data_IF_256492217493
#
_entry.id   IF_256492217493
#
_cell.length_a   1.000
_cell.length_b   1.000
_cell.length_c   1.000
_cell.angle_alpha   90.00
_cell.angle_beta   90.00
_cell.angle_gamma   90.00
#
_symmetry.space_group_name_H-M   'P 1'
#
loop_
_entity.id
_entity.type
_entity.pdbx_description
1 polymer ?
#
# COMPACT_ATOMS: atom_id res chain seq x y z
N UNK A 1 -12.92 -27.49 -6.37
CA UNK A 1 -11.83 -26.67 -4.69
C UNK A 1 -11.79 -25.49 -5.95
N UNK A 2 -12.25 -24.20 -5.36
CA UNK A 2 -11.89 -22.54 -5.50
C UNK A 2 -10.24 -22.61 -5.64
N UNK A 3 -9.80 -21.47 -6.26
CA UNK A 3 -8.33 -21.06 -6.16
C UNK A 3 -8.17 -20.44 -5.02
N UNK A 4 -7.16 -19.98 -4.68
CA UNK A 4 -6.45 -19.12 -3.01
C UNK A 4 -6.08 -18.38 -4.20
N UNK A 5 -5.60 -18.32 -5.11
CA UNK A 5 -5.23 -16.68 -6.19
C UNK A 5 -6.16 -16.33 -6.66
N UNK A 6 -6.09 -14.46 -7.25
CA UNK A 6 -6.45 -14.15 -7.94
C UNK A 6 -7.01 -14.83 -9.93
N UNK A 7 -8.13 -15.00 -9.67
CA UNK A 7 -7.46 -15.61 -11.59
C UNK A 7 -7.74 -14.08 -12.35
N UNK A 8 -7.08 -13.95 -13.11
CA UNK A 8 -6.69 -12.85 -13.99
C UNK A 8 -6.75 -13.00 -15.49
N UNK A 9 -7.75 -12.26 -16.20
CA UNK A 9 -7.51 -12.02 -17.06
C UNK A 9 -6.51 -11.42 -18.15
N UNK A 10 -5.35 -11.86 -18.46
CA UNK A 10 -4.01 -11.70 -18.91
C UNK A 10 -4.09 -10.74 -20.30
N UNK A 11 -5.05 -10.31 -20.67
CA UNK A 11 -5.21 -9.36 -21.57
C UNK A 11 -5.36 -7.78 -21.13
N UNK A 12 -5.41 -7.80 -19.74
CA UNK A 12 -5.84 -6.42 -19.25
C UNK A 12 -5.72 -6.53 -17.88
N UNK A 13 -4.96 -4.98 -17.50
CA UNK A 13 -5.08 -5.06 -16.21
C UNK A 13 -6.19 -4.33 -14.81
N UNK A 14 -6.38 -5.40 -13.76
CA UNK A 14 -7.52 -5.08 -13.05
C UNK A 14 -7.40 -4.52 -11.50
N UNK A 15 -8.60 -3.62 -11.45
CA UNK A 15 -8.58 -2.80 -10.75
C UNK A 15 -7.99 -3.23 -9.07
N UNK A 16 -7.23 -4.05 -8.85
CA UNK A 16 -6.76 -4.60 -7.79
C UNK A 16 -5.27 -4.14 -7.25
N UNK A 17 -5.42 -3.99 -5.99
CA UNK A 17 -3.94 -3.56 -5.17
C UNK A 17 -3.51 -4.77 -4.05
N UNK A 18 -1.90 -5.03 -4.08
CA UNK A 18 -2.00 -5.57 -2.88
C UNK A 18 -1.71 -4.66 -1.80
N UNK A 19 -2.56 -4.68 -0.60
CA UNK A 19 -3.17 -4.32 0.25
C UNK A 19 -2.71 -4.33 1.48
N UNK A 20 -1.07 -3.22 2.26
CA UNK A 20 -0.55 -3.81 3.18
C UNK A 20 -0.94 -4.10 4.78
N UNK A 21 -2.04 -4.08 4.84
CA UNK A 21 -3.22 -4.45 6.09
C UNK A 21 -3.26 -6.03 6.04
N UNK A 22 -3.63 -6.43 4.87
CA UNK A 22 -4.23 -7.73 4.58
C UNK A 22 -2.89 -8.64 4.54
N UNK A 23 -1.76 -7.97 4.51
CA UNK A 23 -0.47 -9.26 4.71
C UNK A 23 -0.53 -9.83 5.76
N UNK A 24 0.22 -11.52 5.47
CA UNK A 24 -0.20 -12.25 6.69
C UNK A 24 1.61 -11.47 7.37
N UNK A 25 1.89 -11.89 8.40
CA UNK A 25 2.75 -11.41 9.33
C UNK A 25 3.97 -11.72 8.84
N UNK A 26 4.66 -12.54 8.15
CA UNK A 26 5.85 -12.81 7.29
C UNK A 26 5.82 -11.53 6.30
N UNK A 27 4.66 -11.68 5.23
CA UNK A 27 5.00 -10.91 4.75
C UNK A 27 5.00 -8.89 4.91
N UNK A 28 4.52 -8.83 5.80
CA UNK A 28 3.64 -7.26 6.36
C UNK A 28 6.11 -7.44 7.34
N UNK A 29 6.18 -8.47 8.06
CA UNK A 29 7.76 -7.87 8.53
C UNK A 29 8.59 -7.88 7.41
N UNK A 30 9.02 -8.32 6.32
CA UNK A 30 9.52 -7.98 4.85
C UNK A 30 8.91 -6.44 4.42
N UNK A 31 7.88 -5.96 4.67
CA UNK A 31 7.52 -4.68 4.43
C UNK A 31 7.87 -3.44 5.18
N UNK A 32 7.50 -4.00 6.64
CA UNK A 32 7.85 -3.25 7.38
C UNK A 32 9.42 -2.89 8.08
N UNK A 33 10.15 -4.04 7.75
CA UNK A 33 12.03 -3.99 7.48
C UNK A 33 12.80 -3.07 7.02
N UNK A 34 11.64 -3.12 5.45
CA UNK A 34 12.39 -2.02 4.27
C UNK A 34 12.03 -0.48 5.21
N UNK A 35 10.95 -0.23 5.07
CA UNK A 35 10.31 1.55 5.74
C UNK A 35 11.46 1.37 6.63
N UNK A 36 11.76 0.42 7.78
CA UNK A 36 12.36 1.06 8.83
C UNK A 36 13.82 1.49 8.56
N UNK A 37 14.54 0.39 7.24
CA UNK A 37 15.94 0.32 7.12
C UNK A 37 15.89 1.65 6.29
N UNK A 38 15.00 2.05 5.79
CA UNK A 38 14.74 3.20 4.83
C UNK A 38 15.13 4.32 5.90
N UNK A 39 14.01 4.56 6.96
CA UNK A 39 14.06 5.55 7.79
C UNK A 39 15.79 5.42 8.90
N UNK A 40 15.89 4.54 8.70
CA UNK A 40 17.66 4.65 9.63
C UNK A 40 18.40 5.22 9.10
N UNK A 41 18.66 4.99 7.82
CA UNK A 41 19.40 5.22 6.77
C UNK A 41 18.91 6.85 6.68
N UNK A 42 18.35 7.38 6.22
CA UNK A 42 17.67 8.75 6.19
C UNK A 42 17.83 9.11 7.64
N UNK A 43 17.67 8.80 8.61
CA UNK A 43 17.71 9.29 9.87
C UNK A 43 19.44 10.06 10.32
N UNK A 44 20.53 8.65 9.64
CA UNK A 44 21.68 9.38 10.07
C UNK A 44 22.31 9.95 8.87
N UNK A 45 21.50 10.67 8.07
CA UNK A 45 21.95 11.53 7.30
C UNK A 45 22.25 11.18 5.90
N UNK A 46 21.76 9.91 5.38
CA UNK A 46 21.72 9.33 4.11
C UNK A 46 20.90 9.28 3.51
N UNK A 47 20.15 10.50 3.03
CA UNK A 47 19.45 10.37 2.26
C UNK A 47 19.18 10.11 1.22
N UNK A 48 20.44 10.31 0.27
CA UNK A 48 20.83 9.71 -1.13
C UNK A 48 20.54 8.09 -1.22
N UNK A 49 21.16 7.37 -0.16
CA UNK A 49 21.12 5.63 0.20
C UNK A 49 19.96 5.62 0.36
N UNK A 50 18.73 6.36 1.16
CA UNK A 50 17.72 5.93 1.77
C UNK A 50 16.77 6.20 0.18
N UNK A 51 16.74 7.34 -0.75
CA UNK A 51 16.30 7.17 -1.58
C UNK A 51 16.65 5.67 -2.45
N UNK A 52 18.22 5.40 -2.76
CA UNK A 52 18.25 4.31 -3.96
C UNK A 52 17.77 2.91 -3.62
N UNK A 53 17.11 2.91 -1.82
CA UNK A 53 16.38 1.58 -2.14
C UNK A 53 14.54 1.82 -2.60
N UNK A 54 14.53 3.45 -2.99
CA UNK A 54 13.12 3.26 -2.98
C UNK A 54 13.31 2.84 -4.74
N UNK A 55 14.18 3.43 -5.12
CA UNK A 55 14.58 3.88 -6.68
C UNK A 55 15.00 2.07 -7.47
N UNK A 56 15.47 1.11 -6.31
CA UNK A 56 15.17 -0.33 -6.80
C UNK A 56 14.22 -0.92 -7.36
N UNK A 57 12.79 -0.69 -6.29
CA UNK A 57 11.59 -0.87 -6.85
C UNK A 57 11.24 -0.67 -8.21
N UNK A 58 10.72 -1.01 -9.40
CA UNK A 58 10.22 -1.15 -10.19
C UNK A 58 8.74 -1.89 -10.19
N UNK A 59 8.16 -1.22 -11.47
CA UNK A 59 6.84 -1.72 -11.64
C UNK A 59 6.77 -3.14 -11.78
N UNK A 60 6.07 -3.73 -11.87
CA UNK A 60 5.81 -5.00 -11.93
C UNK A 60 4.49 -5.63 -12.79
N UNK A 61 4.28 -5.69 -13.95
CA UNK A 61 3.59 -5.49 -14.91
C UNK A 61 3.13 -7.24 -14.46
N UNK A 62 4.01 -8.26 -14.13
CA UNK A 62 3.26 -9.41 -14.44
C UNK A 62 2.60 -10.05 -13.41
N UNK A 63 1.80 -8.71 -12.33
CA UNK A 63 0.58 -8.98 -11.39
C UNK A 63 -0.65 -8.73 -12.20
N UNK A 64 -1.13 -8.06 -13.24
CA UNK A 64 -1.90 -7.25 -14.07
C UNK A 64 -3.08 -6.10 -13.25
N UNK A 65 -2.61 -6.23 -12.20
CA UNK A 65 -3.20 -5.24 -11.32
C UNK A 65 -2.64 -3.41 -11.42
N UNK A 66 -3.79 -2.63 -11.04
CA UNK A 66 -3.36 -1.20 -11.56
C UNK A 66 -4.58 -0.63 -12.01
N UNK A 67 -4.57 0.37 -12.14
CA UNK A 67 -5.30 1.84 -12.85
C UNK A 67 -5.08 1.36 -14.43
N UNK A 68 -5.62 0.23 -15.19
CA UNK A 68 -6.02 -0.08 -16.91
C UNK A 68 -5.80 1.48 -17.43
N UNK A 69 -5.03 1.11 -18.40
CA UNK A 69 -4.98 1.96 -19.19
C UNK A 69 -4.29 3.36 -20.13
N UNK A 70 -4.04 4.20 -18.56
CA UNK A 70 -3.00 5.90 -18.38
C UNK A 70 -2.01 5.16 -18.55
N UNK A 71 -0.95 5.15 -19.31
CA UNK A 71 0.57 5.17 -19.21
C UNK A 71 1.25 6.19 -18.50
N UNK A 72 0.61 6.01 -17.11
CA UNK A 72 0.66 6.45 -15.92
C UNK A 72 2.68 6.25 -16.11
N UNK A 73 3.14 7.64 -16.38
CA UNK A 73 4.45 7.70 -16.21
C UNK A 73 4.83 7.83 -14.94
N UNK A 74 5.22 6.10 -14.54
CA UNK A 74 5.33 6.68 -13.28
C UNK A 74 6.70 7.06 -12.67
N UNK A 75 6.40 8.16 -12.49
CA UNK A 75 6.98 9.13 -11.36
C UNK A 75 7.97 7.92 -10.02
N UNK A 76 8.80 7.94 -10.14
CA UNK A 76 8.64 7.17 -8.85
C UNK A 76 9.31 7.34 -7.62
N UNK A 77 9.44 7.18 -6.64
CA UNK A 77 9.59 8.48 -4.98
C UNK A 77 10.75 9.00 -5.69
N UNK A 78 10.44 10.40 -5.33
CA UNK A 78 10.92 10.98 -4.87
C UNK A 78 11.97 12.02 -3.55
N UNK A 79 13.15 12.52 -3.52
CA UNK A 79 13.31 13.05 -2.30
C UNK A 79 12.72 13.79 -1.64
N UNK A 80 11.87 14.72 -2.28
CA UNK A 80 10.86 15.26 -1.78
C UNK A 80 9.70 14.05 -1.31
N UNK A 81 9.30 13.36 -1.72
CA UNK A 81 8.60 12.57 -0.63
C UNK A 81 9.16 11.71 0.34
N UNK A 82 10.28 11.73 -0.01
CA UNK A 82 11.01 10.55 1.31
C UNK A 82 11.67 11.86 2.49
N UNK A 83 11.82 12.97 2.25
CA UNK A 83 11.73 14.49 3.26
C UNK A 83 10.65 14.69 3.66
N UNK A 84 9.39 14.54 2.95
CA UNK A 84 8.01 15.00 3.19
C UNK A 84 8.01 13.79 4.44
N UNK A 85 7.74 12.70 4.32
CA UNK A 85 7.07 11.07 5.04
C UNK A 85 8.18 11.24 6.30
N UNK A 86 9.78 11.16 6.21
CA UNK A 86 10.61 10.82 7.07
C UNK A 86 10.88 11.96 7.89
N UNK A 87 10.74 12.96 7.43
CA UNK A 87 10.81 14.14 8.19
C UNK A 87 10.09 14.99 9.34
N UNK A 88 8.92 14.04 8.62
CA UNK A 88 7.04 14.14 9.37
C UNK A 88 7.64 13.39 10.71
N UNK A 89 8.15 11.91 10.24
CA UNK A 89 8.31 11.05 11.44
C UNK A 89 9.55 12.07 12.44
N UNK A 90 10.34 11.83 12.01
CA UNK A 90 11.44 12.12 12.64
C UNK A 90 10.86 13.50 14.09
N UNK A 91 10.05 14.20 13.34
CA UNK A 91 9.32 15.51 14.08
C UNK A 91 8.15 14.84 15.18
N UNK A 92 7.78 13.47 15.16
CA UNK A 92 6.38 12.98 15.51
C UNK A 92 7.23 12.35 16.92
N UNK A 93 6.30 12.37 17.92
CA UNK A 93 6.36 11.59 19.07
C UNK A 93 6.56 10.38 18.87
N UNK A 94 7.38 9.80 20.00
CA UNK A 94 7.93 8.49 19.77
C UNK A 94 6.78 7.49 20.38
N UNK A 95 6.16 8.08 20.82
CA UNK A 95 4.81 6.74 20.76
C UNK A 95 4.17 6.23 19.45
N UNK A 96 3.91 7.30 18.73
CA UNK A 96 3.51 6.78 17.16
C UNK A 96 4.85 6.66 16.60
N UNK A 97 5.88 6.84 16.19
CA UNK A 97 6.92 6.19 15.12
C UNK A 97 6.60 5.15 14.66
N UNK A 98 6.50 4.00 16.10
CA UNK A 98 6.41 2.92 15.06
C UNK A 98 5.55 2.03 14.57
N UNK A 99 4.26 3.27 14.46
CA UNK A 99 3.22 3.11 14.01
C UNK A 99 3.11 3.69 12.63
N UNK A 100 4.26 4.72 12.71
CA UNK A 100 4.17 6.02 11.09
C UNK A 100 5.13 4.97 10.16
N UNK A 101 5.91 3.98 10.90
CA UNK A 101 7.32 3.21 10.44
C UNK A 101 6.39 2.11 9.90
N UNK A 102 5.32 1.88 9.00
CA UNK A 102 4.84 1.23 8.72
C UNK A 102 4.21 1.56 6.84
N UNK A 103 4.20 0.14 6.48
CA UNK A 103 4.09 0.34 4.94
C UNK A 103 2.07 1.16 4.71
N UNK A 104 1.34 1.10 5.29
CA UNK A 104 0.23 1.37 5.35
C UNK A 104 0.66 2.80 5.28
N UNK A 105 0.54 3.47 6.04
CA UNK A 105 1.09 4.87 6.47
C UNK A 105 1.70 5.67 5.18
N UNK A 106 2.59 5.04 4.43
CA UNK A 106 2.62 6.27 2.86
C UNK A 106 1.91 6.29 1.97
N UNK A 107 0.38 5.57 1.44
CA UNK A 107 -0.46 6.29 0.92
C UNK A 107 -0.95 7.70 2.02
N UNK A 108 -1.06 7.73 2.90
CA UNK A 108 -1.81 7.81 3.92
C UNK A 108 -1.46 9.46 3.74
N UNK A 109 0.29 9.79 4.41
CA UNK A 109 0.92 10.89 4.96
C UNK A 109 1.57 11.09 3.36
N UNK A 110 1.78 10.49 2.42
CA UNK A 110 3.50 10.91 1.08
C UNK A 110 2.27 11.58 0.25
N UNK A 111 2.02 12.69 -0.20
CA UNK A 111 1.68 13.21 -1.08
C UNK A 111 1.95 12.66 -2.71
N UNK A 112 0.93 12.31 -3.45
CA UNK A 112 1.33 11.67 -4.76
C UNK A 112 1.66 10.25 -4.43
N UNK A 113 1.66 9.84 -3.34
CA UNK A 113 2.35 8.34 -3.23
C UNK A 113 0.55 7.46 -3.06
N UNK A 114 0.53 6.85 -4.01
CA UNK A 114 -1.04 6.47 -4.11
C UNK A 114 -1.16 4.72 -3.77
N UNK A 115 -2.10 3.85 -3.68
CA UNK A 115 -2.25 2.59 -3.52
C UNK A 115 -1.69 2.02 -4.77
N UNK A 116 -1.44 2.21 -5.71
CA UNK A 116 -1.39 1.76 -6.98
C UNK A 116 0.79 1.66 -6.81
N UNK A 117 1.47 2.40 -6.32
CA UNK A 117 2.69 2.87 -6.22
C UNK A 117 2.74 1.94 -4.53
N UNK A 118 2.15 2.14 -3.68
CA UNK A 118 2.17 1.21 -2.77
C UNK A 118 2.07 -0.66 -3.18
N UNK A 119 1.52 -0.55 -3.57
CA UNK A 119 1.15 -2.26 -4.19
C UNK A 119 2.06 -2.11 -5.12
N UNK A 120 2.91 -1.69 -6.37
CA UNK A 120 4.16 -2.06 -6.73
C UNK A 120 5.26 -2.55 -6.46
N UNK A 121 5.62 -1.11 -4.81
CA UNK A 121 6.36 -1.28 -3.87
C UNK A 121 6.41 -3.02 -3.28
N UNK A 122 5.54 -3.14 -2.77
CA UNK A 122 4.90 -4.67 -1.67
C UNK A 122 5.35 -5.49 -2.87
N UNK A 123 4.91 -5.72 -3.91
CA UNK A 123 5.61 -6.52 -4.95
C UNK A 123 6.57 -6.72 -5.26
N UNK A 124 6.89 -5.37 -5.28
CA UNK A 124 8.93 -5.68 -5.39
C UNK A 124 9.49 -6.20 -4.57
N UNK A 125 9.08 -5.95 -3.42
CA UNK A 125 9.48 -6.33 -1.55
C UNK A 125 9.24 -7.96 -1.44
N UNK A 126 8.26 -8.35 -1.59
CA UNK A 126 7.63 -9.52 -1.77
C UNK A 126 7.84 -10.73 -2.52
N UNK A 127 8.55 -10.07 -3.80
CA UNK A 127 8.76 -10.67 -5.21
C UNK A 127 9.23 -12.49 -4.92
N UNK A 128 9.82 -12.33 -4.28
CA UNK A 128 10.62 -13.96 -3.73
C UNK A 128 9.64 -14.53 -3.35
N UNK A 129 8.59 -14.15 -2.42
CA UNK A 129 7.70 -14.85 -1.53
C UNK A 129 6.68 -15.39 -2.67
N UNK A 130 6.11 -14.20 -3.34
CA UNK A 130 5.26 -14.58 -4.55
C UNK A 130 5.16 -15.61 -5.46
N UNK A 131 6.62 -15.24 -5.97
CA UNK A 131 7.22 -15.83 -6.91
C UNK A 131 7.22 -17.73 -6.02
N UNK A 132 7.62 -17.59 -5.21
CA UNK A 132 7.89 -19.40 -4.60
C UNK A 132 5.99 -20.15 -4.68
N UNK A 133 5.37 -18.73 -4.08
CA UNK A 133 3.70 -19.11 -4.18
C UNK A 133 2.97 -19.29 -5.30
N UNK A 134 3.54 -18.73 -6.56
CA UNK A 134 3.17 -18.82 -7.83
C UNK A 134 3.49 -20.35 -8.22
N UNK A 135 4.91 -20.77 -7.75
CA UNK A 135 4.90 -21.98 -8.48
C UNK A 135 4.53 -23.24 -7.42
N UNK A 136 3.86 -22.98 -6.50
CA UNK A 136 3.23 -24.06 -5.72
C UNK A 136 1.90 -23.88 -6.44
N UNK A 137 1.19 -22.83 -6.38
CA UNK A 137 -0.12 -22.91 -7.23
C UNK A 137 0.10 -23.80 -8.50
N UNK A 138 1.09 -23.29 -9.34
CA UNK A 138 1.17 -24.03 -10.53
C UNK A 138 1.41 -25.52 -10.84
N UNK A 139 2.04 -25.85 -9.70
CA UNK A 139 2.27 -27.24 -8.98
C UNK A 139 0.93 -27.79 -8.86
N UNK A 140 -0.11 -27.28 -8.32
CA UNK A 140 -1.19 -28.13 -7.57
C UNK A 140 -2.81 -27.62 -8.66
N UNK A 141 -2.11 -26.81 -9.55
CA UNK A 141 -3.69 -26.33 -10.34
C UNK A 141 -2.64 -26.81 -11.85
N UNK A 142 -1.49 -27.27 -12.29
CA UNK A 142 -0.88 -27.85 -13.61
C UNK A 142 -1.05 -26.93 -14.71
N UNK A 143 -0.65 -25.61 -14.30
CA UNK A 143 0.06 -24.18 -14.82
C UNK A 143 0.94 -24.41 -15.53
N UNK A 144 1.69 -23.84 -16.26
CA UNK A 144 2.95 -24.05 -17.40
C UNK A 144 4.04 -23.02 -16.43
N UNK A 145 4.95 -23.59 -16.06
CA UNK A 145 6.20 -23.56 -16.09
C UNK A 145 7.20 -23.27 -16.49
N UNK A 146 8.27 -22.09 -16.51
CA UNK A 146 9.37 -22.25 -17.39
C UNK A 146 10.53 -22.98 -17.84
N UNK A 147 11.02 -23.15 -18.48
CA UNK A 147 12.02 -24.35 -18.33
C UNK A 147 13.17 -24.03 -17.92
N UNK A 148 13.74 -22.53 -18.38
CA UNK A 148 14.69 -21.41 -17.91
C UNK A 148 14.51 -21.36 -16.59
N UNK A 149 15.49 -20.88 -15.67
CA UNK A 149 15.48 -19.70 -14.48
C UNK A 149 15.43 -18.51 -15.10
N UNK A 150 15.40 -17.35 -14.18
CA UNK A 150 15.69 -16.20 -14.17
C UNK A 150 16.18 -15.32 -13.00
N UNK A 151 16.97 -13.99 -12.88
CA UNK A 151 17.03 -13.22 -11.83
C UNK A 151 15.96 -12.55 -11.17
N UNK A 152 15.86 -12.88 -10.37
CA UNK A 152 14.71 -11.79 -8.85
C UNK A 152 15.68 -10.81 -8.47
N UNK A 153 15.05 -9.54 -8.03
CA UNK A 153 15.02 -8.85 -7.38
C UNK A 153 14.01 -8.72 -6.08
N UNK A 154 14.84 -9.08 -5.00
CA UNK A 154 13.75 -9.42 -3.90
C UNK A 154 14.79 -8.40 -2.42
N UNK A 155 13.50 -8.17 -1.17
CA UNK A 155 13.99 -7.54 -0.32
C UNK A 155 14.61 -8.81 0.89
N UNK A 156 15.22 -8.89 0.97
CA UNK A 156 16.07 -9.93 2.38
C UNK A 156 16.31 -9.33 3.28
N UNK A 157 15.62 -9.52 4.24
CA UNK A 157 14.94 -8.98 5.33
C UNK A 157 16.13 -9.44 6.55
N UNK A 158 16.97 -10.35 6.54
CA UNK A 158 17.67 -10.93 7.16
C UNK A 158 18.89 -9.86 7.29
N UNK A 159 19.62 -9.64 5.79
CA UNK A 159 20.45 -8.38 5.48
C UNK A 159 20.09 -7.11 5.33
N UNK A 160 18.92 -6.74 5.04
CA UNK A 160 18.09 -5.60 5.49
C UNK A 160 18.80 -4.75 3.82
N UNK A 161 18.76 -5.20 3.13
CA UNK A 161 19.44 -5.05 1.67
C UNK A 161 18.49 -5.66 0.75
N UNK A 162 17.90 -4.78 -1.02
CA UNK A 162 17.95 -5.46 -1.77
C UNK A 162 18.98 -6.69 -2.14
N UNK A 163 18.35 -7.97 -2.74
CA UNK A 163 18.97 -8.99 -2.90
C UNK A 163 18.75 -10.07 -4.20
N UNK A 164 19.10 -10.52 -4.80
CA UNK A 164 18.72 -11.60 -6.37
C UNK A 164 18.95 -13.35 -5.98
N UNK A 165 17.65 -13.60 -6.30
CA UNK A 165 17.74 -14.84 -6.36
C UNK A 165 16.76 -15.45 -7.81
N UNK A 166 17.12 -16.79 -8.20
CA UNK A 166 17.42 -17.17 -9.51
C UNK A 166 16.22 -18.32 -9.07
N UNK A 167 14.96 -18.30 -10.15
CA UNK A 167 13.61 -19.15 -10.08
C UNK A 167 13.30 -19.15 -11.02
N UNK A 168 12.92 -20.84 -11.61
CA UNK A 168 11.66 -20.54 -12.53
C UNK A 168 10.83 -19.99 -12.31
N UNK A 169 9.70 -19.81 -13.00
CA UNK A 169 8.64 -18.90 -13.22
C UNK A 169 7.47 -19.95 -13.79
N UNK A 170 5.98 -18.81 -13.72
CA UNK A 170 4.90 -18.88 -13.81
C UNK A 170 4.72 -18.47 -15.62
N UNK A 171 3.78 -18.97 -16.64
CA UNK A 171 4.13 -18.89 -18.02
C UNK A 171 2.01 -18.40 -18.31
N UNK A 172 1.76 -17.81 -18.70
CA UNK A 172 0.66 -17.45 -19.01
C UNK A 172 0.57 -16.97 -20.67
N UNK A 173 -0.40 -17.09 -21.66
CA UNK A 173 -0.54 -16.37 -23.00
C UNK A 173 -0.92 -15.42 -22.56
N UNK A 174 -0.79 -14.35 -23.25
CA UNK A 174 -1.17 -12.72 -23.21
C UNK A 174 -2.33 -12.64 -24.59
N UNK A 175 -2.49 -11.97 -24.60
CA UNK A 175 -3.52 -11.43 -25.77
C UNK A 175 -3.71 -12.08 -26.78
N UNK A 176 -2.31 -12.08 -27.54
CA UNK A 176 -1.57 -12.64 -28.85
C UNK A 176 -1.45 -14.02 -28.61
N UNK A 177 -1.27 -14.62 -27.44
CA UNK A 177 -0.89 -16.04 -27.40
C UNK A 177 -0.04 -16.32 -27.59
N UNK A 178 0.88 -15.20 -27.05
CA UNK A 178 2.40 -15.36 -26.26
C UNK A 178 2.84 -15.51 -25.34
N UNK A 179 3.36 -16.62 -24.79
CA UNK A 179 3.83 -16.61 -23.06
C UNK A 179 4.51 -15.77 -22.24
N UNK A 180 4.38 -15.47 -21.44
CA UNK A 180 4.25 -13.94 -20.47
C UNK A 180 4.76 -14.25 -18.89
N UNK A 181 5.34 -14.00 -18.69
CA UNK A 181 6.07 -14.05 -16.86
C UNK A 181 4.68 -13.77 -16.07
N UNK A 182 4.05 -14.33 -15.51
CA UNK A 182 3.00 -14.10 -14.44
C UNK A 182 3.08 -14.24 -12.48
N UNK A 183 3.42 -13.50 -11.87
CA UNK A 183 2.74 -13.64 -10.51
C UNK A 183 1.43 -13.87 -10.11
N UNK A 184 1.04 -15.41 -9.62
CA UNK A 184 -0.27 -15.47 -8.93
C UNK A 184 -0.29 -14.59 -7.82
N UNK A 185 -1.36 -13.76 -7.35
CA UNK A 185 -1.04 -13.17 -5.95
C UNK A 185 -2.44 -13.75 -4.95
N UNK A 186 -2.06 -13.96 -4.10
CA UNK A 186 -2.87 -14.95 -3.17
C UNK A 186 -4.09 -14.09 -3.11
N UNK A 187 -5.88 -14.47 -2.81
CA UNK A 187 -6.81 -13.53 -2.79
C UNK A 187 -6.60 -12.40 -1.43
N UNK A 188 -6.23 -13.52 -0.77
CA UNK A 188 -6.60 -13.11 1.26
C UNK A 188 -5.60 -11.56 1.52
N UNK A 189 -4.75 -10.70 0.43
CA UNK A 189 -4.04 -10.11 0.11
C UNK A 189 -4.04 -8.71 -0.62
N UNK A 190 -5.45 -8.96 -1.09
CA UNK A 190 -5.61 -8.41 -2.58
C UNK A 190 -7.34 -7.03 -1.84
N UNK A 191 -7.12 -5.77 -2.49
CA UNK A 191 -8.25 -4.81 -2.26
C UNK A 191 -8.72 -4.37 -3.33
N UNK A 192 -9.77 -3.42 -3.67
CA UNK A 192 -10.42 -2.93 -4.47
C UNK A 192 -9.98 -1.71 -4.43
N UNK A 193 -9.98 -0.75 -3.17
CA UNK A 193 -9.10 0.54 -2.44
C UNK A 193 -8.37 -0.43 -1.15
N UNK A 194 -7.84 0.30 -0.77
CA UNK A 194 -6.92 0.11 0.61
C UNK A 194 -8.12 0.78 2.06
N UNK A 195 -7.64 -0.34 2.53
CA UNK A 195 -8.34 -0.57 4.19
C UNK A 195 -8.59 0.56 4.54
N UNK A 196 -7.11 1.12 4.82
CA UNK A 196 -6.52 2.49 5.63
C UNK A 196 -6.51 3.47 4.39
N UNK A 197 -7.16 4.69 4.65
CA UNK A 197 -6.79 5.65 3.37
C UNK A 197 -7.12 6.81 4.07
N UNK A 198 -6.84 8.13 3.33
CA UNK A 198 -6.87 9.54 4.37
C UNK A 198 -8.22 9.73 4.65
N UNK A 199 -9.04 9.66 3.56
CA UNK A 199 -10.50 9.64 3.99
C UNK A 199 -11.36 9.45 5.22
N UNK A 200 -10.75 7.78 5.61
CA UNK A 200 -11.75 7.61 6.29
C UNK A 200 -10.53 7.93 8.27
N UNK A 201 -9.34 8.31 7.83
CA UNK A 201 -8.39 9.07 9.32
C UNK A 201 -9.00 10.39 9.26
N UNK A 202 -9.56 11.15 8.29
CA UNK A 202 -10.09 12.63 8.72
C UNK A 202 -11.68 11.96 9.22
N UNK A 203 -12.29 11.16 8.81
CA UNK A 203 -13.38 10.59 9.46
C UNK A 203 -13.32 10.91 10.97
N UNK A 204 -12.06 9.74 11.35
CA UNK A 204 -11.92 9.84 12.63
C UNK A 204 -11.86 10.75 12.88
N UNK A 205 -10.77 11.85 12.93
CA UNK A 205 -10.49 13.67 13.33
C UNK A 205 -11.46 14.09 13.77
N UNK A 206 -13.29 14.12 12.74
CA UNK A 206 -14.08 14.28 12.67
C UNK A 206 -15.00 14.36 13.62
N UNK A 207 -14.45 12.99 13.91
CA UNK A 207 -15.77 11.98 15.02
C UNK A 207 -15.26 12.55 16.75
N UNK A 208 -13.54 13.16 16.83
CA UNK A 208 -13.36 13.45 17.61
C UNK A 208 -13.33 15.17 17.66
N UNK A 209 -13.62 15.69 16.52
CA UNK A 209 -13.91 17.50 16.15
C UNK A 209 -15.43 17.72 16.81
N UNK A 210 -16.07 16.54 16.50
CA UNK A 210 -17.94 16.53 16.84
C UNK A 210 -17.82 16.78 18.59
N UNK A 211 -17.00 16.11 19.10
CA UNK A 211 -17.30 15.98 20.86
C UNK A 211 -16.92 17.35 21.19
N UNK A 212 -16.22 18.26 20.42
CA UNK A 212 -15.50 19.53 21.08
C UNK A 212 -16.68 20.87 21.09
N UNK A 213 -16.85 21.29 21.85
CA UNK A 213 -17.89 22.42 21.84
C UNK A 213 -17.45 23.77 21.12
N UNK A 214 -16.23 23.76 20.60
CA UNK A 214 -16.11 24.86 19.46
C UNK A 214 -16.52 24.65 17.96
N UNK A 215 -16.98 22.80 17.64
CA UNK A 215 -17.41 22.23 16.82
C UNK A 215 -18.92 22.37 16.95
N UNK A 216 -19.32 22.65 17.66
CA UNK A 216 -21.00 22.33 18.02
C UNK A 216 -21.65 23.78 17.49
N UNK A 217 -23.03 23.36 16.88
CA UNK A 217 -23.70 24.74 16.57
C UNK A 217 -24.45 25.34 17.72
N UNK A 218 -24.73 26.30 17.19
CA UNK A 218 -25.76 27.34 18.57
C UNK A 218 -26.60 26.51 18.71
N UNK A 219 -27.46 26.04 18.61
CA UNK A 219 -28.26 24.47 19.36
C UNK A 219 -27.89 23.64 19.85
N UNK A 220 -26.55 23.92 20.33
CA UNK A 220 -25.94 22.49 20.59
C UNK A 220 -25.22 21.21 19.85
N UNK A 221 -26.05 21.49 18.85
CA UNK A 221 -25.93 19.89 18.00
C UNK A 221 -24.52 19.52 17.58
N UNK A 222 -23.51 18.61 16.98
CA UNK A 222 -22.02 18.34 16.48
C UNK A 222 -22.71 19.15 14.95
N UNK A 223 -21.54 20.13 14.79
CA UNK A 223 -21.19 19.93 13.38
C UNK A 223 -21.53 18.71 12.53
N UNK A 224 -21.97 18.49 11.26
CA UNK A 224 -21.03 17.13 10.22
C UNK A 224 -20.57 17.32 9.73
N UNK A 225 -19.99 16.10 9.20
CA UNK A 225 -18.73 15.81 8.49
C UNK A 225 -18.28 16.87 7.41
N UNK A 226 -19.68 17.13 6.37
CA UNK A 226 -19.16 18.12 5.50
C UNK A 226 -19.01 20.03 6.06
N UNK A 227 -19.53 19.83 7.04
CA UNK A 227 -19.48 21.53 7.50
C UNK A 227 -17.84 21.53 8.17
N UNK A 228 -17.75 20.34 9.08
CA UNK A 228 -16.38 20.24 9.67
C UNK A 228 -15.09 20.43 8.27
N UNK A 229 -15.47 19.40 6.88
CA UNK A 229 -14.46 19.61 5.45
C UNK A 229 -14.58 20.94 5.63
N UNK A 230 -15.70 21.92 4.84
CA UNK A 230 -15.49 23.16 4.88
C UNK A 230 -14.86 23.90 5.69
N UNK A 231 -14.57 23.86 7.26
CA UNK A 231 -14.36 24.94 8.18
C UNK A 231 -12.53 24.54 8.18
N UNK A 232 -12.30 23.08 8.52
CA UNK A 232 -11.08 22.60 8.63
C UNK A 232 -10.28 22.82 7.53
N UNK A 233 -10.92 22.00 6.53
CA UNK A 233 -9.42 21.72 5.21
C UNK A 233 -9.77 22.81 4.18
N UNK A 234 -10.89 23.06 3.31
CA UNK A 234 -11.21 23.53 2.27
C UNK A 234 -10.94 24.87 2.43
N UNK A 235 -11.08 25.99 3.78
CA UNK A 235 -11.03 26.88 4.15
C UNK A 235 -9.59 27.41 4.31
N UNK A 236 -8.72 26.34 4.99
CA UNK A 236 -7.19 26.26 5.42
C UNK A 236 -6.51 25.92 4.45
N UNK A 237 -6.56 25.00 3.89
CA UNK A 237 -5.50 24.39 2.67
C UNK A 237 -6.13 24.61 1.35
N UNK A 238 -4.68 24.26 0.34
CA UNK A 238 -5.21 24.88 -1.26
C UNK A 238 -4.72 23.87 -2.14
N UNK A 239 -3.79 23.29 -1.81
CA UNK A 239 -3.04 22.18 -2.32
C UNK A 239 -2.94 20.64 -1.35
N UNK A 240 -3.43 19.32 -2.39
CA UNK A 240 -3.27 18.30 -1.36
C UNK A 240 -3.88 18.35 0.18
N UNK A 241 -4.78 19.50 0.23
CA UNK A 241 -5.76 19.58 1.37
C UNK A 241 -5.91 18.55 2.42
N UNK A 242 -6.47 17.34 1.91
CA UNK A 242 -6.24 16.39 3.37
C UNK A 242 -5.29 15.72 3.06
N UNK A 243 -4.18 15.50 2.91
CA UNK A 243 -3.07 14.80 3.51
C UNK A 243 -2.10 16.17 4.32
N UNK A 244 -2.03 17.52 3.75
CA UNK A 244 -1.64 18.56 4.44
C UNK A 244 -2.62 18.79 6.01
N UNK A 245 -3.72 18.68 5.82
CA UNK A 245 -4.41 18.35 7.37
C UNK A 245 -4.03 17.32 7.96
N UNK A 246 -4.14 16.47 7.23
CA UNK A 246 -3.92 14.79 8.18
C UNK A 246 -2.48 15.07 9.41
N UNK A 247 -1.21 15.75 8.35
CA UNK A 247 -0.40 15.88 8.65
C UNK A 247 -0.10 16.54 9.92
N UNK A 248 -0.66 17.78 9.92
CA UNK A 248 -1.26 18.73 10.81
C UNK A 248 -1.53 18.59 11.90
N UNK A 249 -2.89 17.35 12.20
CA UNK A 249 -3.92 17.05 12.93
C UNK A 249 -3.11 16.22 13.73
N UNK A 250 -2.22 15.37 12.97
CA UNK A 250 -1.19 14.09 13.73
C UNK A 250 -0.28 13.93 14.37
N UNK A 251 0.50 15.98 13.92
CA UNK A 251 1.42 16.27 15.26
C UNK A 251 0.50 17.01 15.94
N UNK A 252 -0.35 17.90 16.34
CA UNK A 252 -0.72 18.18 17.14
C UNK A 252 -1.82 17.37 18.01
N UNK A 253 -2.41 16.57 17.87
CA UNK A 253 -3.83 14.71 18.39
C UNK A 253 -2.81 13.72 17.75
N UNK A 254 -1.43 12.98 18.63
CA UNK A 254 -1.12 12.14 18.14
C UNK A 254 -2.34 10.75 18.65
N UNK A 255 -2.89 10.96 19.05
CA UNK A 255 -3.89 9.71 19.65
C UNK A 255 -4.81 9.75 18.61
N UNK A 256 -5.31 10.57 17.59
CA UNK A 256 -6.36 10.35 16.76
C UNK A 256 -5.14 9.39 15.34
N UNK A 257 -4.37 9.35 15.72
CA UNK A 257 -3.74 8.36 14.17
C UNK A 257 -3.48 7.05 15.35
N UNK A 258 -3.13 7.26 16.67
CA UNK A 258 -3.23 5.99 17.38
C UNK A 258 -4.04 5.33 17.35
N UNK A 259 -5.50 5.91 17.72
CA UNK A 259 -7.19 5.09 17.73
C UNK A 259 -7.40 4.95 16.32
N UNK A 260 -6.80 5.40 15.11
CA UNK A 260 -7.20 5.52 14.01
C UNK A 260 -6.72 3.69 13.14
N UNK A 261 -5.06 3.52 13.73
CA UNK A 261 -4.42 2.55 13.43
C UNK A 261 -4.61 1.46 14.03
N UNK A 262 -5.25 1.31 15.54
CA UNK A 262 -5.34 0.43 16.50
C UNK A 262 -6.60 0.10 15.74
N UNK A 263 -7.75 0.66 15.36
CA UNK A 263 -9.14 0.17 15.15
C UNK A 263 -8.95 -0.39 13.45
N UNK A 264 -8.15 0.39 12.67
CA UNK A 264 -7.70 -0.45 11.73
C UNK A 264 -7.66 -1.86 11.34
N UNK A 265 -6.25 -2.14 12.41
CA UNK A 265 -5.98 -3.44 12.47
C UNK A 265 -6.46 -4.47 12.64
N UNK A 266 -7.75 -3.86 14.08
CA UNK A 266 -8.42 -4.86 14.34
C UNK A 266 -9.92 -5.22 13.75
N UNK A 267 -9.72 -4.51 12.63
CA UNK A 267 -10.67 -4.28 11.54
C UNK A 267 -10.31 -5.19 10.65
N UNK A 268 -9.28 -5.46 10.24
CA UNK A 268 -9.03 -6.16 8.98
C UNK A 268 -9.16 -7.82 9.36
N UNK A 269 -9.52 -8.37 10.42
CA UNK A 269 -9.41 -9.60 10.37
C UNK A 269 -10.42 -10.44 9.78
N UNK A 270 -11.32 -10.06 8.80
CA UNK A 270 -12.18 -10.22 8.02
C UNK A 270 -12.77 -9.99 6.77
N UNK A 271 -11.60 -9.26 6.15
CA UNK A 271 -12.09 -8.26 4.62
C UNK A 271 -11.31 -8.46 3.75
N UNK A 272 -10.70 -9.38 3.25
CA UNK A 272 -10.73 -9.98 1.96
C UNK A 272 -11.70 -10.15 1.30
N UNK A 273 -11.64 -9.78 -0.07
CA UNK A 273 -12.55 -10.44 -0.99
C UNK A 273 -13.01 -11.15 -1.04
N UNK A 274 -14.42 -11.51 -0.58
CA UNK A 274 -14.90 -13.00 -1.09
C UNK A 274 -14.55 -12.77 -2.67
N UNK A 275 -15.54 -14.13 -3.25
CA UNK A 275 -14.71 -14.94 -4.60
C UNK A 275 -15.94 -14.53 -5.21
N UNK A 276 -17.24 -13.74 -4.77
CA UNK A 276 -18.61 -13.05 -5.70
C UNK A 276 -18.09 -11.41 -5.84
N UNK A 277 -17.57 -10.79 -5.08
CA UNK A 277 -16.69 -9.51 -5.02
C UNK A 277 -15.60 -10.30 -5.82
N UNK A 278 -14.51 -10.49 -6.21
CA UNK A 278 -14.07 -10.77 -7.15
C UNK A 278 -14.23 -10.80 -8.12
N UNK A 279 -15.38 -12.18 -8.32
CA UNK A 279 -15.65 -12.47 -9.57
C UNK A 279 -16.46 -10.50 -10.66
N UNK A 280 -17.27 -10.56 -9.58
CA UNK A 280 -17.58 -9.02 -9.58
C UNK A 280 -16.58 -7.60 -10.57
N UNK A 281 -15.77 -7.97 -9.95
CA UNK A 281 -14.65 -7.10 -9.93
C UNK A 281 -13.44 -7.32 -11.56
N UNK A 282 -13.56 -8.75 -11.70
CA UNK A 282 -12.48 -9.22 -13.25
C UNK A 282 -13.63 -9.48 -14.03
N UNK A 283 -15.34 -9.43 -13.77
CA UNK A 283 -16.00 -9.48 -14.88
C UNK A 283 -16.78 -8.26 -15.56
N UNK A 284 -16.97 -7.06 -14.31
CA UNK A 284 -17.19 -5.44 -14.80
C UNK A 284 -16.21 -4.78 -15.88
N UNK A 285 -16.44 -4.43 -16.91
CA UNK A 285 -15.63 -3.72 -17.56
C UNK A 285 -15.62 -2.54 -17.04
#
# INVERSE_FOLDING_TARGET
MGLDFVDIDTSKDVRLFVDPLLLPDRFRNIANDFVKTVYSIYSLGNKAGALQLFLHSKECNAIHFGYSSDKSKGTGVSMQMLDQFFGYVYKSVDKIKEKLLTPMTMPIFVKKFSEDRMSDLLVSLLKKELILYSLEQAKLHGLKISEEVQHFDYWDVDNHKWATFESQYVLAPNENGVEEFLILVPKSVVSKRFLVNPSRYISVIFQHLQLMEKHQRTNGTPKSQKELRESEIVANYQKDKDKSYILDMTLISPEYYEAYYDNSIRFSDNKSLSDEELIEILTNK
#
